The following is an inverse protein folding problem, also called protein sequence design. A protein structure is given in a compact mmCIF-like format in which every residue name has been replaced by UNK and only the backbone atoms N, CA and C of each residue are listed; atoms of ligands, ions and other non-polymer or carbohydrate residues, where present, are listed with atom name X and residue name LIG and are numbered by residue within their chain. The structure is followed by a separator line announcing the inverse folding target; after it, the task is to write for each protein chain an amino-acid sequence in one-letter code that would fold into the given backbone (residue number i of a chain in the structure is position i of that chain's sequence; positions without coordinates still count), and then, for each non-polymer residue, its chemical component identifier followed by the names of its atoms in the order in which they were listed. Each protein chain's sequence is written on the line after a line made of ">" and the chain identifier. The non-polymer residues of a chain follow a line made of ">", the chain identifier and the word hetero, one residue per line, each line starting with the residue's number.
data_IF_818598056997
#
_entry.id   IF_818598056997
#
_cell.length_a   1.000
_cell.length_b   1.000
_cell.length_c   1.000
_cell.angle_alpha   90.00
_cell.angle_beta   90.00
_cell.angle_gamma   90.00
#
_symmetry.space_group_name_H-M   'P 1'
#
loop_
_entity.id
_entity.type
_entity.pdbx_description
1 polymer ?
#
# COMPACT_ATOMS: atom_id res chain seq x y z
N UNK A 1 19.90 -18.67 -9.87
CA UNK A 1 19.71 -17.81 -9.39
C UNK A 1 18.35 -17.09 -9.23
N UNK A 2 17.83 -17.05 -7.89
CA UNK A 2 16.52 -16.48 -7.54
C UNK A 2 16.92 -15.23 -7.46
N UNK A 3 16.93 -14.16 -7.75
CA UNK A 3 17.33 -12.78 -7.80
C UNK A 3 16.20 -12.05 -6.28
N UNK A 4 16.78 -11.94 -5.38
CA UNK A 4 15.78 -11.30 -4.34
C UNK A 4 15.67 -9.83 -4.51
N UNK A 5 14.25 -9.73 -4.66
CA UNK A 5 14.14 -8.20 -4.76
C UNK A 5 14.96 -7.09 -3.79
N UNK A 6 14.95 -6.00 -4.23
CA UNK A 6 15.54 -4.91 -3.58
C UNK A 6 14.53 -4.27 -2.73
N UNK A 7 14.46 -4.24 -0.99
CA UNK A 7 13.53 -3.93 -0.38
C UNK A 7 13.97 -2.27 0.13
N UNK A 8 12.55 -1.57 0.29
CA UNK A 8 13.10 -0.28 0.81
C UNK A 8 12.54 0.00 1.89
N UNK A 9 13.97 -0.04 3.04
CA UNK A 9 13.88 0.15 4.07
C UNK A 9 13.96 1.38 5.02
N UNK A 10 12.98 1.98 5.51
CA UNK A 10 12.81 3.39 6.43
C UNK A 10 13.01 3.10 8.09
N UNK A 11 13.82 2.14 8.31
CA UNK A 11 13.80 2.14 9.31
C UNK A 11 14.72 2.84 9.87
N UNK A 12 14.63 3.57 11.49
CA UNK A 12 14.91 4.57 12.02
C UNK A 12 14.99 5.62 11.26
N UNK A 13 14.69 5.64 10.08
CA UNK A 13 14.07 7.31 9.12
C UNK A 13 13.42 8.10 9.99
N UNK A 14 13.84 9.20 10.09
CA UNK A 14 12.91 10.63 9.96
C UNK A 14 11.68 11.14 8.81
N UNK A 15 11.07 9.93 8.14
CA UNK A 15 10.41 9.79 7.51
C UNK A 15 8.85 10.46 7.40
N UNK A 16 8.96 10.53 8.82
CA UNK A 16 6.89 11.00 9.31
C UNK A 16 7.21 13.05 9.02
N UNK A 17 9.02 12.89 9.81
CA UNK A 17 8.98 14.88 9.33
C UNK A 17 9.29 14.83 8.45
N UNK A 18 10.22 13.97 7.15
CA UNK A 18 11.07 14.87 6.42
C UNK A 18 9.61 14.74 5.15
N UNK A 19 9.26 13.97 5.68
CA UNK A 19 8.15 14.00 4.49
C UNK A 19 6.58 14.40 4.20
N UNK A 20 5.90 14.44 5.82
CA UNK A 20 4.94 14.74 6.26
C UNK A 20 4.28 15.81 7.14
N UNK A 21 5.07 16.31 7.54
CA UNK A 21 5.02 16.65 8.99
C UNK A 21 5.91 18.07 8.73
N UNK A 22 5.01 19.03 8.56
CA UNK A 22 5.54 20.22 8.45
C UNK A 22 5.86 20.86 6.81
N UNK A 23 6.30 19.43 5.55
CA UNK A 23 6.67 19.92 4.79
C UNK A 23 5.23 20.20 3.66
N UNK A 24 4.38 20.68 3.72
CA UNK A 24 3.48 21.60 3.33
C UNK A 24 2.75 20.11 2.29
N UNK A 25 2.56 19.34 3.13
CA UNK A 25 1.94 18.30 2.24
C UNK A 25 0.38 17.69 2.49
N UNK A 26 -0.41 19.23 3.08
CA UNK A 26 -1.90 19.24 3.36
C UNK A 26 -2.29 19.08 2.49
N UNK A 27 -2.43 19.42 1.37
CA UNK A 27 -3.23 19.40 0.01
C UNK A 27 -3.34 17.68 -0.41
N UNK A 28 -1.78 17.18 -0.53
CA UNK A 28 -2.00 15.89 -0.85
C UNK A 28 -2.79 14.52 0.37
N UNK A 29 -2.69 15.19 1.56
CA UNK A 29 -3.50 14.44 2.05
C UNK A 29 -4.75 14.07 2.66
N UNK A 30 -5.32 15.66 2.48
CA UNK A 30 -6.60 15.62 2.44
C UNK A 30 -7.12 15.45 1.40
N UNK A 31 -6.45 15.29 -0.18
CA UNK A 31 -6.87 14.79 -1.31
C UNK A 31 -6.98 13.08 -1.45
N UNK A 32 -5.91 12.47 -0.98
CA UNK A 32 -5.83 11.12 -0.61
C UNK A 32 -7.31 10.16 -0.11
N UNK A 33 -7.23 11.44 1.27
CA UNK A 33 -8.36 11.34 2.07
C UNK A 33 -9.70 11.20 1.75
N UNK A 34 -9.74 12.28 0.90
CA UNK A 34 -11.32 12.89 0.02
C UNK A 34 -11.45 11.15 -0.95
N UNK A 35 -10.16 10.77 -1.35
CA UNK A 35 -10.34 9.70 -2.40
C UNK A 35 -11.11 8.46 -1.48
N UNK A 36 -10.70 8.25 -0.61
CA UNK A 36 -10.57 6.93 0.06
C UNK A 36 -12.06 6.66 1.04
N UNK A 37 -12.80 7.80 1.45
CA UNK A 37 -13.79 7.72 2.18
C UNK A 37 -14.69 7.56 0.84
N UNK A 38 -14.78 8.10 -0.72
CA UNK A 38 -15.37 7.95 -1.54
C UNK A 38 -15.64 6.65 -2.37
N UNK A 39 -14.39 6.20 -1.98
CA UNK A 39 -14.10 4.07 -2.96
C UNK A 39 -14.33 3.29 -1.51
N UNK A 40 -13.94 3.36 -0.29
CA UNK A 40 -14.26 2.15 0.38
C UNK A 40 -15.28 1.90 0.61
N UNK A 41 -15.61 0.12 0.61
CA UNK A 41 -16.94 0.37 1.25
C UNK A 41 -17.70 0.39 2.39
N UNK A 42 -18.64 0.22 2.14
CA UNK A 42 -19.74 0.44 3.66
C UNK A 42 -19.13 -0.16 4.95
N UNK A 43 -18.83 -1.30 4.66
CA UNK A 43 -18.44 -2.19 5.84
C UNK A 43 -17.45 -3.15 5.11
N UNK A 44 -16.69 -3.80 6.55
CA UNK A 44 -15.42 -4.61 6.10
C UNK A 44 -14.94 -5.47 7.20
N UNK A 45 -14.85 -6.58 7.52
CA UNK A 45 -14.53 -7.14 8.97
C UNK A 45 -12.63 -7.21 8.56
N UNK A 46 -12.21 -7.73 7.85
CA UNK A 46 -10.67 -7.10 7.93
C UNK A 46 -9.66 -6.87 6.74
N UNK A 47 -9.38 -5.69 7.42
CA UNK A 47 -8.12 -5.07 5.93
C UNK A 47 -6.91 -4.59 6.36
N UNK A 48 -6.39 -5.10 5.24
CA UNK A 48 -4.82 -5.01 5.38
C UNK A 48 -4.00 -3.78 4.34
N UNK A 49 -3.82 -2.85 5.81
CA UNK A 49 -2.97 -1.55 5.07
C UNK A 49 -1.11 -1.81 4.96
N UNK A 50 -1.37 -2.21 3.25
CA UNK A 50 0.36 -2.23 3.09
C UNK A 50 1.36 -0.99 3.23
N UNK A 51 2.62 -0.91 3.56
CA UNK A 51 3.40 0.30 3.34
C UNK A 51 2.62 1.28 4.54
N UNK A 52 2.10 0.79 5.64
CA UNK A 52 1.03 1.67 6.68
C UNK A 52 1.93 2.85 7.16
N UNK A 53 3.69 2.53 7.63
CA UNK A 53 4.38 3.57 7.92
C UNK A 53 3.70 3.94 9.53
N UNK A 54 3.69 5.21 9.88
CA UNK A 54 3.04 5.57 11.03
C UNK A 54 1.66 5.66 11.21
N UNK A 55 1.05 4.86 10.18
CA UNK A 55 -0.58 4.81 10.41
C UNK A 55 -1.27 5.87 9.63
N UNK A 56 -0.63 7.05 8.74
CA UNK A 56 -0.87 8.20 8.41
C UNK A 56 -2.78 8.25 8.02
N UNK A 57 -2.92 7.16 7.62
CA UNK A 57 -4.60 6.93 6.58
C UNK A 57 -5.31 6.07 7.57
N UNK A 58 -4.50 4.96 8.30
CA UNK A 58 -5.55 4.13 9.12
C UNK A 58 -6.93 4.27 9.81
N UNK A 59 -6.44 5.86 10.15
CA UNK A 59 -7.86 6.43 11.00
C UNK A 59 -9.00 6.24 9.48
N UNK A 60 -8.93 6.07 8.70
CA UNK A 60 -9.69 6.24 7.63
C UNK A 60 -10.61 4.82 7.07
N UNK A 61 -9.61 3.88 8.06
CA UNK A 61 -10.52 2.61 7.52
C UNK A 61 -11.25 1.93 8.85
N UNK A 62 -12.08 3.06 9.45
CA UNK A 62 -13.51 3.00 10.51
C UNK A 62 -14.46 2.23 9.86
N UNK A 63 -14.70 1.51 8.91
CA UNK A 63 -15.74 1.07 8.26
C UNK A 63 -15.32 -0.66 8.70
N UNK A 64 -13.96 -0.79 8.87
CA UNK A 64 -13.71 -2.15 9.13
C UNK A 64 -13.54 -3.25 10.50
N UNK A 65 -14.13 -4.01 10.76
CA UNK A 65 -13.78 -4.49 12.25
C UNK A 65 -12.62 -4.25 12.68
N UNK A 66 -11.51 -4.36 11.85
CA UNK A 66 -10.47 -4.94 12.15
C UNK A 66 -9.51 -4.54 11.16
N UNK A 67 -8.28 -3.67 11.21
CA UNK A 67 -7.10 -3.53 10.57
C UNK A 67 -5.64 -3.37 11.04
N UNK A 68 -4.97 -4.59 10.00
CA UNK A 68 -3.62 -5.17 10.16
C UNK A 68 -2.70 -3.92 9.25
N UNK A 69 -1.99 -3.21 9.87
CA UNK A 69 -1.11 -2.55 9.47
C UNK A 69 0.29 -3.13 9.41
N UNK A 70 0.76 -3.13 8.08
CA UNK A 70 2.05 -4.04 7.83
C UNK A 70 3.04 -3.05 6.72
N UNK A 71 4.31 -2.56 7.72
CA UNK A 71 5.35 -2.69 6.84
C UNK A 71 6.08 -3.02 7.30
N UNK A 72 7.57 -2.52 6.35
CA UNK A 72 9.09 -3.09 6.73
C UNK A 72 9.68 -2.47 7.55
N UNK A 73 9.47 -1.03 8.17
CA UNK A 73 10.21 0.02 9.19
C UNK A 73 9.27 -1.05 10.73
N UNK A 74 9.72 -1.39 11.38
CA UNK A 74 9.50 -1.67 13.18
C UNK A 74 9.77 -0.22 13.84
N UNK A 75 10.24 0.72 13.28
CA UNK A 75 9.95 2.08 14.16
C UNK A 75 8.89 2.94 13.65
N UNK A 76 8.38 3.13 12.51
CA UNK A 76 7.15 2.97 12.11
C UNK A 76 6.22 2.74 12.29
N UNK A 77 5.79 1.61 12.55
CA UNK A 77 5.20 1.02 13.35
C UNK A 77 5.09 0.77 14.49
N UNK A 78 5.64 1.09 15.27
CA UNK A 78 6.02 1.45 16.87
C UNK A 78 5.24 2.67 17.39
N UNK A 79 5.53 3.75 16.43
CA UNK A 79 5.08 4.94 16.56
C UNK A 79 3.54 4.80 16.49
N UNK A 80 3.17 4.07 14.76
CA UNK A 80 1.62 3.57 14.80
C UNK A 80 1.09 3.45 15.62
N UNK A 81 1.51 1.72 16.58
CA UNK A 81 0.85 1.44 17.88
C UNK A 81 0.49 2.30 18.92
N UNK A 82 1.30 3.74 18.97
CA UNK A 82 1.91 4.28 20.58
C UNK A 82 0.48 5.60 20.25
N UNK A 83 -0.33 5.22 18.70
CA UNK A 83 -0.86 6.53 18.20
C UNK A 83 -2.60 5.71 18.30
N UNK A 84 -3.04 4.82 17.83
CA UNK A 84 -3.75 4.21 17.59
C UNK A 84 -4.16 2.86 18.26
N UNK A 85 -3.45 2.86 19.61
CA UNK A 85 -3.93 1.32 20.20
C UNK A 85 -3.34 0.29 20.06
N UNK A 86 -4.45 -0.61 20.45
CA UNK A 86 -4.38 -2.60 19.84
C UNK A 86 -6.07 -2.69 19.67
N UNK A 87 -6.84 -1.86 20.43
CA UNK A 87 -8.10 -2.56 20.20
C UNK A 87 -8.59 -2.91 18.92
N UNK A 88 -8.12 -2.24 18.02
CA UNK A 88 -8.72 -2.60 16.14
C UNK A 88 -7.30 -2.78 15.83
N UNK A 89 -6.55 -2.61 15.94
CA UNK A 89 -4.92 -2.60 15.06
C UNK A 89 -4.10 -4.29 15.49
N UNK A 90 -3.80 -4.53 14.28
CA UNK A 90 -2.71 -5.17 14.26
C UNK A 90 -1.78 -4.97 13.84
N UNK A 91 0.01 -5.58 14.25
CA UNK A 91 1.22 -4.37 13.53
C UNK A 91 1.60 -5.60 13.34
N UNK A 92 2.15 -5.45 12.01
CA UNK A 92 2.98 -6.66 11.35
C UNK A 92 4.47 -5.87 10.74
N UNK A 93 5.28 -6.25 11.00
CA UNK A 93 6.89 -6.14 10.33
C UNK A 93 7.46 -7.17 9.60
N UNK A 94 7.35 -6.85 8.03
CA UNK A 94 7.10 -8.08 7.29
C UNK A 94 7.96 -7.43 5.54
N UNK A 95 8.30 -8.07 4.61
CA UNK A 95 8.62 -7.97 3.48
C UNK A 95 7.17 -7.98 2.45
N UNK A 96 6.66 -7.63 2.02
CA UNK A 96 5.49 -7.55 1.46
C UNK A 96 5.71 -8.21 0.15
N UNK A 97 6.84 -8.99 -0.42
CA UNK A 97 6.64 -10.19 -1.33
C UNK A 97 6.57 -11.53 -0.23
N UNK A 98 6.84 -11.59 0.18
CA UNK A 98 6.44 -12.78 1.69
C UNK A 98 5.47 -12.73 3.16
N UNK A 99 4.19 -12.36 2.19
CA UNK A 99 3.19 -11.89 3.51
C UNK A 99 2.71 -13.32 4.68
N UNK A 100 3.06 -12.67 6.04
CA UNK A 100 2.88 -14.07 6.93
C UNK A 100 1.50 -14.11 7.32
N UNK A 101 0.62 -14.49 6.36
CA UNK A 101 -0.50 -14.82 6.54
C UNK A 101 -1.23 -15.69 5.58
N UNK A 102 -2.17 -16.58 6.44
CA UNK A 102 -2.98 -18.03 5.64
C UNK A 102 -3.48 -16.88 4.32
N UNK A 103 -4.18 -17.91 3.34
CA UNK A 103 -5.23 -17.34 2.60
C UNK A 103 -6.15 -16.99 2.41
N UNK A 104 -6.75 -16.03 1.96
CA UNK A 104 -7.88 -15.55 2.08
C UNK A 104 -8.31 -14.96 3.89
N UNK A 105 -8.03 -14.19 4.33
CA UNK A 105 -7.87 -13.79 5.76
C UNK A 105 -8.11 -12.26 5.57
N UNK A 106 -7.96 -11.27 4.32
CA UNK A 106 -8.64 -10.04 3.94
C UNK A 106 -9.90 -10.12 2.96
N UNK A 107 -10.99 -9.22 3.40
CA UNK A 107 -11.82 -8.44 2.35
C UNK A 107 -11.60 -7.42 2.23
N UNK A 108 -10.59 -6.60 2.47
CA UNK A 108 -10.29 -5.36 1.90
C UNK A 108 -8.40 -5.06 2.38
N UNK A 109 -7.90 -4.79 1.13
CA UNK A 109 -6.53 -4.08 0.78
C UNK A 109 -6.45 -2.82 0.61
N UNK A 110 -5.27 -2.21 1.07
CA UNK A 110 -4.86 -0.63 0.29
C UNK A 110 -3.48 -0.93 0.52
N UNK A 111 -2.94 -0.01 -0.80
CA UNK A 111 -1.55 0.16 -0.89
C UNK A 111 -1.38 1.39 -1.48
N UNK A 112 -1.16 2.43 -0.24
CA UNK A 112 -1.04 3.61 -0.62
C UNK A 112 0.45 4.41 -0.81
N UNK A 113 0.95 5.43 -1.87
CA UNK A 113 2.64 5.57 -1.70
C UNK A 113 3.56 4.76 -1.54
N UNK A 114 3.28 3.58 -2.11
CA UNK A 114 4.06 2.04 -1.72
C UNK A 114 4.51 1.36 -2.78
N UNK A 115 3.67 1.08 -4.13
CA UNK A 115 3.68 0.29 -4.72
C UNK A 115 5.22 0.74 -5.90
N UNK A 116 5.70 2.12 -5.55
CA UNK A 116 6.60 2.65 -6.53
C UNK A 116 8.20 2.05 -5.49
N UNK A 117 7.98 1.62 -4.51
CA UNK A 117 9.27 1.09 -3.93
C UNK A 117 9.36 -0.11 -4.60
N UNK A 118 8.42 -0.86 -4.99
CA UNK A 118 8.66 -2.74 -5.55
C UNK A 118 9.34 -2.77 -7.56
N UNK A 119 10.58 -3.08 -7.09
CA UNK A 119 10.58 -3.88 -9.02
C UNK A 119 10.36 -4.30 -9.34
N UNK A 120 9.85 -5.56 -8.40
CA UNK A 120 9.11 -6.55 -8.98
C UNK A 120 7.68 -6.83 -8.70
N UNK A 121 6.50 -5.64 -9.67
CA UNK A 121 5.26 -5.46 -9.32
C UNK A 121 4.18 -6.77 -9.45
N UNK A 122 4.21 -7.84 -10.56
CA UNK A 122 3.74 -8.80 -10.35
C UNK A 122 3.83 -9.34 -8.99
N UNK A 123 4.92 -9.82 -8.79
CA UNK A 123 5.43 -10.51 -7.94
C UNK A 123 4.57 -10.01 -6.31
N UNK A 124 4.50 -8.96 -5.99
CA UNK A 124 3.91 -8.45 -4.56
C UNK A 124 2.30 -8.20 -5.34
N UNK A 125 1.68 -8.10 -6.43
CA UNK A 125 0.47 -7.88 -6.53
C UNK A 125 0.00 -9.26 -6.65
N UNK A 126 0.48 -10.39 -6.42
CA UNK A 126 0.24 -11.56 -6.54
C UNK A 126 0.15 -12.48 -5.17
N UNK A 127 1.30 -11.66 -4.24
CA UNK A 127 0.99 -11.75 -2.75
C UNK A 127 -0.17 -11.41 -1.90
N UNK A 128 -0.91 -10.38 -2.45
CA UNK A 128 -1.57 -9.61 -2.05
C UNK A 128 -2.91 -10.82 -2.07
N UNK A 129 -3.17 -10.46 -3.73
CA UNK A 129 -4.12 -11.41 -4.15
C UNK A 129 -4.48 -12.56 -3.22
N UNK A 130 -3.41 -13.43 -3.39
CA UNK A 130 -3.43 -14.86 -2.06
C UNK A 130 -3.89 -14.43 -1.03
N UNK A 131 -3.96 -13.45 -0.25
CA UNK A 131 -4.59 -13.61 0.94
C UNK A 131 -5.65 -12.68 1.25
N UNK A 132 -6.59 -12.35 0.25
CA UNK A 132 -7.35 -11.65 -0.42
C UNK A 132 -8.83 -12.92 -0.31
N UNK A 133 -9.89 -12.58 -0.03
CA UNK A 133 -11.03 -12.96 -0.37
C UNK A 133 -11.53 -12.79 -2.16
N UNK A 134 -12.45 -13.73 -2.29
CA UNK A 134 -12.87 -13.40 -3.49
C UNK A 134 -14.12 -11.86 -3.18
N UNK A 135 -14.13 -11.49 -4.89
CA UNK A 135 -15.00 -9.93 -4.58
C UNK A 135 -14.49 -8.70 -3.54
N UNK A 136 -13.42 -9.56 -2.91
CA UNK A 136 -13.30 -8.34 -2.27
C UNK A 136 -12.42 -7.03 -2.68
N UNK A 137 -11.85 -5.98 -1.33
CA UNK A 137 -11.83 -4.81 -2.52
C UNK A 137 -10.41 -4.58 -2.40
N UNK A 138 -9.41 -4.07 -2.91
CA UNK A 138 -8.17 -3.46 -3.20
C UNK A 138 -7.99 -2.24 -4.08
N UNK A 139 -7.34 -1.29 -3.04
CA UNK A 139 -7.43 0.21 -3.53
C UNK A 139 -5.86 0.24 -3.58
N UNK A 140 -5.32 0.46 -4.86
CA UNK A 140 -3.74 0.49 -4.87
C UNK A 140 -3.82 2.30 -5.47
N UNK A 141 -2.84 2.99 -4.87
CA UNK A 141 -2.51 4.19 -5.53
C UNK A 141 -1.07 4.25 -5.88
N UNK A 142 -0.80 5.11 -7.34
CA UNK A 142 0.44 4.62 -7.73
C UNK A 142 1.21 6.01 -9.04
N UNK A 143 2.36 5.93 -8.53
CA UNK A 143 3.14 7.26 -9.07
C UNK A 143 3.16 6.94 -10.41
N UNK A 144 2.32 8.17 -11.52
CA UNK A 144 2.00 8.32 -13.10
C UNK A 144 2.95 8.67 -13.71
N UNK A 145 4.15 7.78 -14.32
CA UNK A 145 4.76 8.09 -15.43
C UNK A 145 4.24 9.17 -16.23
N UNK A 146 2.95 8.92 -17.12
CA UNK A 146 2.56 9.66 -18.01
C UNK A 146 2.02 11.03 -17.42
N UNK A 147 2.77 11.65 -16.15
CA UNK A 147 1.72 13.19 -16.18
C UNK A 147 1.97 14.17 -16.98
N UNK A 148 1.17 15.06 -16.57
CA UNK A 148 1.81 16.25 -17.78
C UNK A 148 2.69 16.91 -17.69
N UNK A 149 3.48 17.01 -16.63
CA UNK A 149 4.76 17.60 -16.24
C UNK A 149 5.88 16.65 -16.94
N UNK A 150 5.91 15.72 -17.18
CA UNK A 150 6.39 14.58 -17.41
C UNK A 150 6.32 14.34 -19.36
N UNK A 151 5.36 14.61 -19.83
CA UNK A 151 5.36 15.03 -21.31
C UNK A 151 5.60 15.97 -21.51
N UNK A 152 4.82 17.13 -21.21
CA UNK A 152 5.99 18.55 -21.61
C UNK A 152 7.16 18.55 -21.89
N UNK A 153 8.06 17.61 -20.68
CA UNK A 153 9.05 17.84 -20.40
C UNK A 153 10.19 16.78 -21.57
N UNK A 154 9.46 15.80 -21.81
CA UNK A 154 10.06 14.84 -22.95
C UNK A 154 9.58 15.42 -24.32
N UNK A 155 8.91 16.22 -24.73
CA UNK A 155 8.34 17.04 -25.85
C UNK A 155 9.36 18.28 -26.34
N UNK A 156 9.73 19.01 -25.00
CA UNK A 156 10.84 20.01 -25.31
C UNK A 156 11.82 19.36 -24.76
N UNK A 157 12.22 17.89 -25.41
CA UNK A 157 13.50 17.56 -24.87
C UNK A 157 14.33 17.79 -23.31
N UNK A 158 13.45 17.80 -22.40
CA UNK A 158 14.49 18.04 -21.01
C UNK A 158 14.35 16.73 -20.11
N UNK A 159 14.07 15.87 -20.67
CA UNK A 159 14.04 14.50 -19.94
C UNK A 159 14.60 13.00 -21.19
N UNK A 160 15.28 12.10 -20.17
CA UNK A 160 16.09 11.19 -21.15
C UNK A 160 15.35 10.12 -21.49
N UNK A 161 13.74 9.97 -20.51
CA UNK A 161 13.13 8.83 -20.57
C UNK A 161 11.95 9.08 -21.52
N UNK A 162 11.01 8.17 -22.07
CA UNK A 162 9.74 8.23 -22.38
C UNK A 162 8.35 8.11 -21.85
N UNK A 163 7.61 8.69 -21.41
CA UNK A 163 6.42 8.83 -20.97
C UNK A 163 5.37 7.92 -20.92
N UNK A 164 5.80 7.82 -22.40
CA UNK A 164 4.64 7.06 -23.52
C UNK A 164 5.00 5.42 -23.14
N UNK A 165 6.09 5.07 -23.04
CA UNK A 165 6.55 3.66 -23.13
C UNK A 165 5.81 2.72 -21.78
N UNK A 166 5.48 1.77 -21.81
CA UNK A 166 4.93 0.86 -20.99
C UNK A 166 6.39 1.12 -19.75
N UNK A 167 7.02 0.52 -20.23
CA UNK A 167 8.28 -0.06 -18.94
C UNK A 167 8.29 0.98 -18.12
N UNK A 168 8.40 0.51 -16.79
CA UNK A 168 8.74 1.14 -15.47
C UNK A 168 9.94 2.39 -15.63
N UNK A 169 9.83 3.58 -14.42
CA UNK A 169 11.04 4.09 -15.28
C UNK A 169 11.41 4.14 -13.06
N UNK A 170 12.71 3.86 -13.00
CA UNK A 170 13.35 3.91 -11.84
C UNK A 170 14.29 5.74 -11.55
N UNK A 171 14.02 6.37 -10.98
CA UNK A 171 14.36 7.81 -11.23
C UNK A 171 15.08 8.06 -9.95
N UNK A 172 14.97 7.81 -9.02
CA UNK A 172 16.08 7.65 -7.83
C UNK A 172 16.02 5.58 -7.22
N UNK A 173 17.21 5.39 -6.93
CA UNK A 173 17.16 4.23 -6.16
C UNK A 173 15.81 3.64 -5.38
N UNK A 174 15.21 2.68 -5.87
CA UNK A 174 13.95 2.07 -4.93
C UNK A 174 12.68 3.25 -5.35
N UNK A 175 12.77 3.82 -6.53
CA UNK A 175 11.76 4.74 -6.48
C UNK A 175 11.22 4.86 -8.01
N UNK A 176 10.10 4.22 -8.61
CA UNK A 176 9.34 3.76 -9.82
C UNK A 176 8.51 4.85 -10.25
N UNK A 177 8.08 4.85 -11.41
CA UNK A 177 6.73 5.92 -12.03
C UNK A 177 6.47 4.50 -13.09
N UNK A 178 4.87 4.08 -12.48
CA UNK A 178 4.74 3.56 -13.87
C UNK A 178 3.94 4.20 -15.20
N UNK A 179 3.81 3.59 -15.92
CA UNK A 179 2.46 3.45 -16.69
C UNK A 179 1.03 3.04 -16.45
N UNK A 180 -0.10 3.80 -16.77
CA UNK A 180 -1.13 3.53 -16.05
C UNK A 180 -1.43 1.82 -16.92
N UNK A 181 -1.55 1.93 -17.86
CA UNK A 181 -1.79 0.79 -19.08
C UNK A 181 -0.80 -0.57 -17.96
N UNK A 182 0.41 -0.46 -18.14
CA UNK A 182 1.44 -1.14 -17.20
C UNK A 182 0.92 -2.04 -15.88
N UNK A 183 0.07 -0.76 -14.78
CA UNK A 183 -0.30 -1.14 -13.33
C UNK A 183 -1.46 -1.81 -13.97
N UNK A 184 -2.49 -1.62 -14.91
CA UNK A 184 -3.57 -1.98 -15.26
C UNK A 184 -3.48 -3.82 -15.63
N UNK A 185 -2.33 -3.71 -16.59
CA UNK A 185 -1.73 -5.41 -16.57
C UNK A 185 -1.63 -6.08 -15.64
N UNK A 186 -0.38 -5.24 -14.84
CA UNK A 186 -0.26 -6.19 -13.48
C UNK A 186 -0.72 -6.82 -12.54
N UNK A 187 -2.22 -5.79 -12.31
CA UNK A 187 -3.56 -6.21 -11.84
C UNK A 187 -4.40 -6.89 -12.49
N UNK A 188 -4.34 -7.23 -13.56
CA UNK A 188 -5.10 -8.10 -14.25
C UNK A 188 -4.41 -9.71 -13.98
N UNK A 189 -3.48 -9.56 -14.60
CA UNK A 189 -2.38 -10.73 -14.28
C UNK A 189 -2.26 -11.48 -13.02
N UNK A 190 -2.45 -10.22 -11.88
CA UNK A 190 -2.48 -11.21 -10.38
C UNK A 190 -3.78 -11.57 -10.20
N UNK A 191 -4.63 -11.54 -10.66
CA UNK A 191 -5.96 -11.73 -10.19
C UNK A 191 -7.36 -10.91 -9.90
N UNK A 192 -6.93 -9.72 -10.37
CA UNK A 192 -7.61 -8.31 -9.96
C UNK A 192 -8.53 -7.43 -10.87
N UNK A 193 -9.89 -7.38 -10.84
CA UNK A 193 -10.46 -6.34 -12.03
C UNK A 193 -10.55 -5.05 -11.66
N UNK A 194 -10.28 -3.83 -12.50
CA UNK A 194 -10.02 -2.90 -12.61
C UNK A 194 -11.18 -2.06 -13.06
N UNK A 195 -12.15 -1.45 -11.71
CA UNK A 195 -13.28 -0.85 -12.18
C UNK A 195 -13.34 0.69 -12.01
N UNK A 196 -12.19 1.19 -11.38
CA UNK A 196 -12.12 3.10 -11.84
C UNK A 196 -10.35 3.14 -11.70
N UNK A 197 -10.24 4.27 -12.01
CA UNK A 197 -9.09 4.76 -11.91
C UNK A 197 -9.72 6.85 -11.81
N UNK A 198 -8.47 7.13 -10.63
CA UNK A 198 -8.98 8.44 -10.13
C UNK A 198 -8.13 9.06 -9.97
N UNK A 199 -7.85 9.98 -11.34
CA UNK A 199 -6.41 10.75 -11.07
C UNK A 199 -6.69 11.88 -10.00
N UNK A 200 -5.34 11.47 -9.20
CA UNK A 200 -4.97 12.82 -8.36
C UNK A 200 -4.53 13.53 -7.64
N UNK A 201 -3.98 14.90 -7.44
CA UNK A 201 -3.26 15.54 -7.07
C UNK A 201 -2.52 16.54 -7.78
N UNK A 202 -3.37 16.79 -9.52
CA UNK A 202 -3.15 17.79 -10.18
C UNK A 202 -2.09 19.08 -10.07
N UNK A 203 -2.52 19.85 -8.73
CA UNK A 203 -2.52 20.83 -8.53
C UNK A 203 -0.96 20.97 -7.30
N UNK A 204 -0.14 19.73 -7.67
CA UNK A 204 1.10 19.65 -6.81
C UNK A 204 2.35 20.55 -6.65
N UNK A 205 1.75 22.28 -7.65
CA UNK A 205 2.47 23.41 -8.00
C UNK A 205 3.19 23.93 -6.39
N UNK A 206 3.93 24.05 -5.90
CA UNK A 206 4.79 24.66 -4.64
C UNK A 206 4.26 26.45 -5.23
N UNK A 207 4.15 27.08 -5.99
CA UNK A 207 2.96 28.09 -6.17
C UNK A 207 1.67 28.26 -5.70
N UNK A 208 0.60 27.38 -6.09
CA UNK A 208 -0.21 27.04 -5.98
C UNK A 208 -0.81 26.74 -4.16
N UNK A 209 0.13 25.98 -3.91
CA UNK A 209 0.46 25.59 -2.47
C UNK A 209 0.48 26.70 -1.62
N UNK A 210 1.51 27.29 -1.59
CA UNK A 210 1.83 28.61 -1.25
C UNK A 210 0.65 29.79 -1.23
N UNK A 211 -0.24 30.15 -1.82
CA UNK A 211 -0.73 31.40 -2.04
C UNK A 211 -2.56 30.53 -2.19
N UNK A 212 -2.87 29.15 -1.83
CA UNK A 212 -4.08 28.68 -1.89
C UNK A 212 -4.58 27.87 -0.90
N UNK A 213 -5.91 27.69 0.30
CA UNK A 213 -5.91 26.81 1.20
C UNK A 213 -5.50 25.87 0.56
N UNK A 214 -5.36 24.78 1.33
CA UNK A 214 -5.12 23.51 0.99
C UNK A 214 -6.79 22.21 0.73
N UNK A 215 -7.22 23.02 1.35
CA UNK A 215 -8.84 22.01 1.43
C UNK A 215 -9.65 23.16 0.13
N UNK A 216 -8.94 24.45 -0.52
CA UNK A 216 -9.81 24.79 -2.01
C UNK A 216 -9.58 24.00 -2.75
N UNK A 217 -7.74 23.45 -2.91
CA UNK A 217 -7.37 22.99 -3.86
C UNK A 217 -7.91 21.50 -3.79
N UNK A 218 -8.28 21.23 -2.62
CA UNK A 218 -8.87 19.28 -2.90
C UNK A 218 -10.04 19.60 -3.14
N UNK A 219 -10.79 20.76 -2.87
CA UNK A 219 -12.12 20.99 -3.60
C UNK A 219 -11.76 20.71 -5.02
N UNK A 220 -10.59 21.51 -5.51
CA UNK A 220 -10.74 21.49 -7.45
C UNK A 220 -10.42 20.19 -7.68
N UNK A 221 -9.46 19.33 -7.00
CA UNK A 221 -8.76 17.81 -7.56
C UNK A 221 -9.75 17.30 -7.63
N UNK A 222 -10.90 17.57 -6.74
CA UNK A 222 -12.50 16.41 -6.19
C UNK A 222 -12.73 16.84 -7.98
N UNK A 223 -13.13 17.70 -8.51
CA UNK A 223 -14.19 17.75 -9.63
C UNK A 223 -12.72 17.36 -10.96
N UNK A 224 -11.71 17.49 -10.51
CA UNK A 224 -10.63 17.12 -11.66
C UNK A 224 -11.02 15.47 -11.92
N UNK A 225 -11.01 15.05 -10.77
CA UNK A 225 -11.19 13.29 -10.19
C UNK A 225 -12.10 12.39 -11.54
N UNK A 226 -13.60 13.42 -11.45
CA UNK A 226 -14.35 13.26 -12.41
C UNK A 226 -14.06 12.94 -13.71
N UNK A 227 -12.72 13.64 -14.28
CA UNK A 227 -12.47 14.32 -16.18
C UNK A 227 -11.89 13.05 -16.43
N UNK A 228 -11.19 11.65 -15.55
CA UNK A 228 -11.17 10.73 -15.93
C UNK A 228 -9.78 10.84 -16.54
N UNK A 229 -9.08 12.20 -16.69
CA UNK A 229 -7.90 12.32 -17.50
C UNK A 229 -6.50 11.88 -16.97
N UNK A 230 -6.20 10.66 -16.86
CA UNK A 230 -4.98 10.08 -16.46
C UNK A 230 -3.88 10.75 -16.76
N UNK A 231 -3.67 11.79 -16.60
CA UNK A 231 -2.53 12.84 -16.61
C UNK A 231 -1.99 13.64 -15.60
N UNK A 232 -2.58 12.97 -14.21
CA UNK A 232 -2.10 13.72 -13.33
C UNK A 232 -0.87 12.82 -12.49
N UNK A 233 -0.17 13.28 -11.71
CA UNK A 233 0.73 12.45 -11.06
C UNK A 233 0.69 11.46 -10.29
N UNK A 234 -0.12 11.17 -9.91
CA UNK A 234 -0.73 9.91 -8.86
C UNK A 234 -2.02 9.41 -9.61
N UNK A 235 -2.33 8.37 -9.66
CA UNK A 235 -3.64 7.66 -9.62
C UNK A 235 -3.76 6.50 -8.85
N UNK A 236 -5.44 6.34 -8.50
CA UNK A 236 -5.57 5.45 -7.55
C UNK A 236 -6.67 4.44 -8.75
N UNK A 237 -6.65 3.58 -8.43
CA UNK A 237 -7.28 2.59 -8.58
C UNK A 237 -8.16 1.62 -7.48
N UNK A 238 -9.11 1.76 -8.08
CA UNK A 238 -10.59 0.22 -7.34
C UNK A 238 -10.69 -0.80 -8.10
N UNK A 239 -9.97 -2.08 -7.26
CA UNK A 239 -10.25 -3.02 -8.10
C UNK A 239 -11.00 -4.34 -7.20
N UNK A 240 -10.89 -5.33 -7.65
CA UNK A 240 -11.93 -6.19 -7.31
C UNK A 240 -10.99 -7.41 -7.49
N UNK A 241 -10.50 -8.25 -5.99
CA UNK A 241 -9.99 -9.35 -6.40
C UNK A 241 -10.80 -10.95 -6.81
N UNK A 242 -10.58 -11.40 -8.11
CA UNK A 242 -11.14 -11.98 -8.52
C UNK A 242 -10.50 -13.54 -8.60
N UNK A 243 -11.65 -14.56 -8.24
CA UNK A 243 -10.96 -15.68 -8.15
C UNK A 243 -12.26 -16.73 -7.19
N UNK A 244 -11.11 -18.30 -7.05
CA UNK A 244 -11.91 -18.96 -6.37
C UNK A 244 -11.60 -19.71 -5.13
N UNK A 245 -11.37 -18.62 -4.14
CA UNK A 245 -10.95 -18.51 -3.20
C UNK A 245 -11.71 -18.92 -2.03
N UNK A 246 -10.98 -20.01 -0.92
CA UNK A 246 -11.56 -20.81 -0.08
C UNK A 246 -12.01 -19.21 1.16
N UNK A 247 -13.08 -19.09 1.64
CA UNK A 247 -13.95 -17.89 2.53
C UNK A 247 -13.34 -17.92 3.98
N UNK A 248 -13.09 -19.32 4.19
CA UNK A 248 -13.44 -19.89 5.79
C UNK A 248 -12.18 -19.46 6.47
N UNK A 249 -11.44 -18.55 5.72
CA UNK A 249 -10.52 -17.64 6.74
C UNK A 249 -10.26 -16.69 7.13
N UNK A 250 -11.88 -15.90 6.57
CA UNK A 250 -11.83 -14.22 6.88
C UNK A 250 -12.73 -14.52 8.64
N UNK A 251 -13.18 -15.37 9.48
CA UNK A 251 -13.19 -15.71 9.99
C UNK A 251 -12.69 -16.26 11.10
N UNK A 252 -11.39 -15.78 10.78
CA UNK A 252 -10.31 -16.75 12.18
C UNK A 252 -9.77 -15.28 12.76
N UNK A 253 -10.14 -15.73 13.99
CA UNK A 253 -9.28 -14.98 15.24
C UNK A 253 -7.88 -14.02 14.73
N UNK A 254 -7.97 -12.78 15.10
CA UNK A 254 -6.72 -12.10 15.30
C UNK A 254 -5.42 -12.66 15.67
N UNK A 255 -4.90 -13.65 15.81
CA UNK A 255 -4.38 -14.65 16.37
C UNK A 255 -3.69 -15.40 15.58
N UNK A 256 -4.92 -15.66 14.80
CA UNK A 256 -4.94 -17.15 13.95
C UNK A 256 -4.67 -16.84 13.03
N UNK A 257 -4.49 -15.36 12.36
CA UNK A 257 -4.52 -15.34 10.58
C UNK A 257 -3.28 -15.31 9.96
N UNK A 258 -2.11 -16.19 10.55
CA UNK A 258 -0.46 -16.26 10.24
C UNK A 258 -0.06 -17.44 9.87
N UNK A 259 0.69 -17.39 8.50
CA UNK A 259 1.02 -18.46 8.17
C UNK A 259 2.85 -18.00 8.24
N UNK A 260 3.46 -18.97 8.32
CA UNK A 260 5.09 -19.24 8.28
C UNK A 260 5.52 -18.70 6.55
N UNK A 261 6.11 -17.27 6.71
CA UNK A 261 6.17 -16.47 4.73
C UNK A 261 7.57 -17.01 4.54
N UNK A 262 8.13 -18.51 4.87
CA UNK A 262 8.26 -19.46 4.18
C UNK A 262 8.25 -20.88 3.93
N UNK A 263 7.20 -20.90 4.53
CA UNK A 263 6.66 -22.72 4.35
C UNK A 263 5.08 -22.57 3.66
N UNK A 264 4.81 -21.23 3.92
CA UNK A 264 2.96 -21.49 4.17
C UNK A 264 2.15 -22.11 5.24
N UNK A 265 3.26 -22.99 5.92
CA UNK A 265 2.53 -23.73 6.78
C UNK A 265 1.97 -22.81 8.18
N UNK A 266 1.38 -23.23 9.01
CA UNK A 266 0.34 -22.63 10.47
C UNK A 266 1.73 -22.25 11.15
N UNK A 267 1.41 -21.15 12.19
CA UNK A 267 2.09 -21.16 13.26
C UNK A 267 1.42 -21.01 14.99
N UNK A 268 2.06 -21.73 15.04
CA UNK A 268 1.40 -22.01 16.84
C UNK A 268 1.96 -20.47 17.65
N UNK A 269 1.40 -19.98 18.71
CA UNK A 269 2.12 -19.35 19.76
C UNK A 269 3.22 -19.82 20.54
N UNK A 270 3.76 -19.78 21.03
CA UNK A 270 4.84 -20.24 21.99
C UNK A 270 5.31 -18.93 22.74
N UNK A 271 4.82 -18.17 23.51
CA UNK A 271 5.10 -16.38 24.60
C UNK A 271 5.17 -16.14 23.56
N UNK A 272 6.27 -15.36 23.87
CA UNK A 272 6.58 -14.09 22.81
C UNK A 272 7.19 -14.56 21.45
N UNK A 273 6.75 -15.59 20.75
CA UNK A 273 7.25 -15.99 19.44
C UNK A 273 5.84 -16.85 18.38
N UNK A 274 5.87 -16.83 17.42
CA UNK A 274 5.40 -17.64 16.73
C UNK A 274 6.08 -18.77 15.74
N UNK A 275 5.60 -19.69 15.82
CA UNK A 275 6.61 -21.15 15.60
C UNK A 275 6.08 -21.70 14.25
N UNK A 276 6.92 -22.36 13.62
CA UNK A 276 5.90 -23.12 12.77
C UNK A 276 6.55 -24.74 12.54
N UNK A 277 6.01 -25.27 11.70
CA UNK A 277 5.97 -27.53 11.78
C UNK A 277 7.63 -27.48 11.80
N UNK A 278 8.32 -26.45 11.07
CA UNK A 278 10.14 -26.80 10.97
C UNK A 278 10.63 -25.97 12.48
N UNK A 279 10.16 -25.35 13.24
CA UNK A 279 10.75 -25.20 14.42
C UNK A 279 11.22 -23.70 14.21
N UNK A 280 11.01 -23.15 12.84
CA UNK A 280 11.15 -21.76 12.88
C UNK A 280 10.47 -20.61 13.72
N UNK A 281 11.30 -19.65 14.46
CA UNK A 281 10.51 -18.98 15.25
C UNK A 281 10.63 -16.99 14.77
N UNK A 282 9.28 -16.85 14.59
CA UNK A 282 9.22 -15.01 14.85
C UNK A 282 8.84 -14.23 16.12
N UNK A 283 9.42 -13.03 16.24
CA UNK A 283 9.51 -12.42 17.61
C UNK A 283 8.15 -11.53 17.52
N UNK A 284 7.37 -11.74 18.53
CA UNK A 284 6.67 -10.75 19.15
C UNK A 284 7.12 -9.92 19.94
N UNK A 285 7.12 -8.47 19.34
CA UNK A 285 8.22 -7.54 20.23
C UNK A 285 7.62 -6.31 20.18
N UNK A 286 7.05 -5.85 21.81
CA UNK A 286 6.18 -4.98 21.58
C UNK A 286 4.98 -4.60 21.04
N UNK A 287 4.68 -6.49 21.03
CA UNK A 287 2.80 -5.92 20.12
C UNK A 287 3.10 -6.39 18.74
N UNK A 288 4.29 -5.82 18.56
CA UNK A 288 4.47 -5.95 16.68
C UNK A 288 5.00 -7.46 16.06
N UNK A 289 4.25 -8.08 15.59
CA UNK A 289 4.51 -9.26 15.02
C UNK A 289 5.89 -9.16 13.94
N UNK A 290 6.98 -9.51 14.43
CA UNK A 290 7.69 -9.33 13.41
C UNK A 290 8.75 -10.42 12.85
N UNK A 291 8.48 -10.52 11.49
CA UNK A 291 8.33 -11.53 10.22
C UNK A 291 9.76 -10.90 9.75
N UNK A 292 10.75 -10.33 9.68
CA UNK A 292 11.41 -9.56 8.62
C UNK A 292 12.97 -10.40 8.72
N UNK A 293 12.81 -11.83 9.93
CA UNK A 293 13.87 -12.58 10.12
C UNK A 293 13.55 -12.98 11.33
N UNK A 294 13.54 -14.42 11.22
CA UNK A 294 13.83 -15.82 12.19
C UNK A 294 14.65 -15.29 13.16
N UNK A 295 13.74 -15.46 14.20
CA UNK A 295 14.69 -15.34 15.60
C UNK A 295 15.39 -16.05 15.59
N UNK A 296 16.77 -15.83 16.45
CA UNK A 296 18.07 -16.85 16.84
C UNK A 296 17.89 -17.85 17.81
#
# INVERSE_FOLDING_TARGET
>A
MTDTPRICDYEGSDYRTDFWEGQGRNYEDRVERGVLRHILPESGKRLLELGAGFGRLTREYDNYDHVVLLDYSFSQLQYARQQLGDERFTYVAADAYHLPFKPAVFDGATMIRVIHHFEDVPRVLTAIRNVMTDDSTFILEHANKRNIKAMTRHALGQQGWNPHTLNPVEFVELNFNFHPRYIQGALHEAGFDLHRQIPVSFLRSGLLKRTLPAGFLAGIDSILQETRWLISPSIFTLNTANGDTDESNIDLPRDAIFASPHTGSDLQRDGDFLVDDAGTRWEIRDGIYDFKAPAE
#
